data_IF_903496667702
#
_entry.id   IF_903496667702
#
_cell.length_a   1.000
_cell.length_b   1.000
_cell.length_c   1.000
_cell.angle_alpha   90.00
_cell.angle_beta   90.00
_cell.angle_gamma   90.00
#
_symmetry.space_group_name_H-M   'P 1'
#
loop_
_entity.id
_entity.type
_entity.pdbx_description
1 polymer ?
#
# COMPACT_ATOMS: atom_id res chain seq x y z
N UNK A 1 -21.68 41.87 38.81
CA UNK A 1 -23.29 41.51 38.88
C UNK A 1 -22.77 39.75 38.47
N UNK A 2 -22.92 38.64 39.36
CA UNK A 2 -23.04 37.40 39.75
C UNK A 2 -23.32 37.07 38.81
N UNK A 3 -23.93 35.78 38.64
CA UNK A 3 -25.02 34.22 38.77
C UNK A 3 -23.83 33.38 38.03
N UNK A 4 -23.22 32.45 38.57
CA UNK A 4 -22.71 31.00 38.36
C UNK A 4 -24.33 30.54 39.16
N UNK A 5 -24.14 29.13 37.68
CA UNK A 5 -24.82 27.75 38.11
C UNK A 5 -24.34 26.90 37.21
N UNK A 6 -23.84 25.94 38.42
CA UNK A 6 -23.21 24.36 38.34
C UNK A 6 -24.09 23.35 38.13
N UNK A 7 -24.23 22.51 37.52
CA UNK A 7 -24.95 21.21 38.31
C UNK A 7 -24.07 19.45 37.18
N UNK A 8 -24.26 19.08 38.39
CA UNK A 8 -22.78 17.73 38.22
C UNK A 8 -23.80 16.53 37.87
N UNK A 9 -22.67 15.62 37.34
CA UNK A 9 -23.06 13.87 38.19
C UNK A 9 -23.61 12.95 37.17
N UNK A 10 -23.14 11.75 36.83
CA UNK A 10 -23.29 10.43 37.16
C UNK A 10 -22.76 9.77 36.37
N UNK A 11 -21.55 8.98 37.33
CA UNK A 11 -20.52 8.42 37.07
C UNK A 11 -21.60 6.63 37.23
N UNK A 12 -21.13 5.73 35.85
CA UNK A 12 -21.41 4.55 35.92
C UNK A 12 -19.84 3.16 35.66
N UNK A 13 -19.20 3.20 36.71
CA UNK A 13 -17.94 2.13 36.65
C UNK A 13 -18.82 0.48 36.54
N UNK A 14 -18.61 -0.29 35.72
CA UNK A 14 -19.04 -1.81 35.38
C UNK A 14 -17.47 -2.34 34.66
N UNK A 15 -16.77 -2.79 35.75
CA UNK A 15 -15.61 -3.83 36.03
C UNK A 15 -16.21 -4.92 35.56
N UNK A 16 -16.12 -6.02 34.38
CA UNK A 16 -16.19 -7.37 34.96
C UNK A 16 -14.84 -8.21 34.66
N UNK A 17 -14.44 -8.43 35.67
CA UNK A 17 -13.41 -9.42 35.79
C UNK A 17 -14.05 -10.49 35.94
N UNK A 18 -13.24 -11.59 34.30
CA UNK A 18 -13.80 -13.12 34.03
C UNK A 18 -12.64 -13.46 34.71
N UNK A 19 -11.85 -14.09 35.96
CA UNK A 19 -11.84 -14.80 36.55
C UNK A 19 -12.11 -16.56 36.74
N UNK A 20 -11.96 -17.68 36.08
CA UNK A 20 -12.26 -18.72 36.90
C UNK A 20 -10.87 -19.67 36.44
N UNK A 21 -10.24 -19.80 37.37
CA UNK A 21 -9.10 -20.83 37.56
C UNK A 21 -9.72 -22.33 37.78
N UNK A 22 -8.73 -23.61 37.04
CA UNK A 22 -8.33 -24.20 37.48
C UNK A 22 -9.34 -25.37 37.35
N UNK A 23 -8.93 -26.42 36.65
CA UNK A 23 -8.92 -28.00 36.89
C UNK A 23 -7.38 -28.38 36.80
N UNK A 24 -6.58 -28.90 37.76
CA UNK A 24 -5.44 -29.41 37.61
C UNK A 24 -5.70 -30.78 37.11
N UNK A 25 -5.21 -31.71 36.01
CA UNK A 25 -3.80 -32.35 36.07
C UNK A 25 -2.20 -32.95 35.10
N UNK A 26 -1.51 -32.91 35.69
CA UNK A 26 -0.25 -33.64 35.54
C UNK A 26 0.47 -33.18 33.70
N UNK A 27 1.43 -33.00 34.35
CA UNK A 27 2.94 -33.72 33.81
C UNK A 27 3.51 -33.22 32.30
N UNK A 28 4.47 -32.06 32.19
CA UNK A 28 5.84 -31.74 31.74
C UNK A 28 6.13 -32.43 30.56
N UNK A 29 6.34 -31.78 29.60
CA UNK A 29 7.59 -31.51 29.26
C UNK A 29 7.90 -30.15 28.27
N UNK A 30 9.70 -29.68 28.20
CA UNK A 30 10.14 -28.68 28.04
C UNK A 30 10.05 -28.58 26.44
N UNK A 31 10.31 -27.15 25.77
CA UNK A 31 10.60 -26.64 24.55
C UNK A 31 9.78 -25.72 24.86
N UNK A 32 11.07 -24.52 24.33
CA UNK A 32 11.21 -22.96 24.06
C UNK A 32 10.74 -22.78 22.78
N UNK A 33 9.63 -22.96 22.55
CA UNK A 33 9.16 -22.48 21.02
C UNK A 33 8.83 -21.17 20.93
N UNK A 34 10.34 -20.69 20.44
CA UNK A 34 10.57 -19.55 20.14
C UNK A 34 9.92 -18.31 19.12
N UNK A 35 9.31 -17.47 19.69
CA UNK A 35 8.80 -16.10 19.49
C UNK A 35 9.92 -15.92 18.30
N UNK A 36 9.22 -16.22 17.08
CA UNK A 36 9.48 -15.26 15.60
C UNK A 36 8.19 -15.39 14.76
N UNK A 37 7.40 -15.13 14.14
CA UNK A 37 6.56 -15.44 12.71
C UNK A 37 5.58 -13.60 13.07
N UNK A 38 5.31 -12.96 13.25
CA UNK A 38 4.71 -11.78 13.12
C UNK A 38 5.85 -10.59 12.27
N UNK A 39 6.38 -10.64 11.41
CA UNK A 39 7.20 -9.66 10.20
C UNK A 39 7.23 -10.00 9.01
N UNK A 40 6.74 -11.27 8.05
CA UNK A 40 6.50 -10.99 6.99
C UNK A 40 5.46 -10.74 6.48
N UNK A 41 4.34 -10.63 7.24
CA UNK A 41 3.15 -9.44 6.96
C UNK A 41 2.86 -8.44 6.69
N UNK A 42 3.84 -7.57 7.34
CA UNK A 42 3.71 -6.49 7.32
C UNK A 42 4.30 -5.65 6.22
N UNK A 43 5.49 -6.41 5.83
CA UNK A 43 5.88 -5.76 4.02
C UNK A 43 5.04 -5.88 3.28
N UNK A 44 4.52 -6.59 3.14
CA UNK A 44 3.46 -7.29 2.27
C UNK A 44 2.29 -6.85 2.13
N UNK A 45 1.84 -6.25 3.35
CA UNK A 45 0.43 -5.31 3.37
C UNK A 45 0.07 -4.24 3.42
N UNK A 46 2.16 -3.55 3.08
CA UNK A 46 2.60 -2.16 3.29
C UNK A 46 2.05 -1.94 1.72
N UNK A 47 2.16 -2.71 0.68
CA UNK A 47 2.30 -2.42 -0.29
C UNK A 47 0.62 -2.60 -1.17
N UNK A 48 -0.21 -2.75 -0.39
CA UNK A 48 -1.31 -2.87 -0.73
C UNK A 48 -2.26 -1.65 -0.15
N UNK A 49 -2.81 -0.57 -0.93
CA UNK A 49 -3.78 0.79 -0.40
C UNK A 49 -4.47 1.19 -1.02
N UNK A 50 -5.69 1.74 -0.75
CA UNK A 50 -6.88 1.83 -0.98
C UNK A 50 -7.20 3.30 -1.31
N UNK A 51 -7.77 3.12 -2.34
CA UNK A 51 -7.97 4.84 -2.95
C UNK A 51 -9.60 4.58 -3.89
N UNK A 52 -10.29 5.37 -2.78
CA UNK A 52 -11.83 5.25 -3.30
C UNK A 52 -12.58 3.58 -3.62
N UNK A 53 -12.27 2.45 -2.59
CA UNK A 53 -12.56 0.96 -3.27
C UNK A 53 -11.84 0.55 -3.96
N UNK A 54 -10.63 0.55 -5.12
CA UNK A 54 -10.08 0.16 -5.73
C UNK A 54 -8.71 -0.45 -4.73
N UNK A 55 -7.95 -1.46 -4.17
CA UNK A 55 -7.53 -2.02 -4.01
C UNK A 55 -6.21 -2.00 -4.68
N UNK A 56 -5.09 -1.30 -4.19
CA UNK A 56 -4.11 -0.93 -5.34
C UNK A 56 -2.48 -2.32 -4.86
N UNK A 57 -2.20 -2.87 -5.28
CA UNK A 57 -0.90 -3.40 -4.94
C UNK A 57 0.33 -2.92 -5.99
N UNK A 58 1.43 -2.53 -5.42
CA UNK A 58 2.53 -2.90 -5.75
C UNK A 58 3.26 -3.87 -6.29
N UNK A 59 3.66 -4.46 -6.81
CA UNK A 59 3.69 -6.11 -6.88
C UNK A 59 5.82 -6.04 -6.99
N UNK A 60 6.11 -4.96 -7.94
CA UNK A 60 7.18 -5.28 -7.79
C UNK A 60 7.46 -3.68 -8.76
N UNK A 61 9.46 -3.22 -8.30
CA UNK A 61 9.87 -2.37 -8.95
C UNK A 61 10.63 -3.12 -9.88
N UNK A 62 11.58 -2.61 -11.17
CA UNK A 62 12.41 -3.37 -11.95
C UNK A 62 13.20 -2.46 -13.12
N UNK A 63 14.25 -2.57 -13.15
CA UNK A 63 14.83 -1.74 -13.75
C UNK A 63 15.44 -2.46 -15.05
N UNK A 64 14.67 -1.28 -16.08
CA UNK A 64 15.50 -2.24 -17.57
C UNK A 64 16.73 -2.18 -18.03
N UNK A 65 17.36 -2.92 -18.75
CA UNK A 65 18.37 -2.45 -19.58
C UNK A 65 17.73 -1.04 -20.65
N UNK A 66 18.89 -0.54 -21.12
CA UNK A 66 18.98 0.80 -21.67
C UNK A 66 17.70 0.53 -22.95
N UNK A 67 17.38 1.30 -23.46
CA UNK A 67 16.56 1.48 -24.43
C UNK A 67 17.47 1.59 -25.69
N UNK A 68 17.19 0.82 -26.63
CA UNK A 68 18.33 0.69 -27.65
C UNK A 68 18.22 1.99 -28.55
N UNK A 69 17.34 2.99 -28.36
CA UNK A 69 17.03 4.24 -29.01
C UNK A 69 17.73 5.54 -28.53
N UNK A 70 17.41 5.19 -26.66
CA UNK A 70 17.81 6.80 -25.96
C UNK A 70 18.78 6.83 -25.02
N UNK A 71 19.49 5.65 -24.81
CA UNK A 71 20.74 5.04 -23.83
C UNK A 71 19.78 5.46 -22.40
N UNK A 72 18.39 4.89 -22.36
CA UNK A 72 17.83 5.76 -21.08
C UNK A 72 17.92 4.67 -20.20
N UNK A 73 17.96 4.13 -19.05
CA UNK A 73 17.20 2.99 -18.16
C UNK A 73 15.75 3.58 -17.96
N UNK A 74 15.35 2.28 -18.16
CA UNK A 74 13.52 2.35 -17.73
C UNK A 74 13.28 1.47 -16.25
N UNK A 75 12.44 2.33 -15.68
CA UNK A 75 11.97 1.79 -14.75
C UNK A 75 10.29 1.58 -14.77
N UNK A 76 10.27 -0.01 -15.28
CA UNK A 76 9.48 -1.06 -14.19
C UNK A 76 8.27 -0.94 -13.14
N UNK A 77 6.99 -0.58 -13.16
CA UNK A 77 6.23 -0.81 -11.84
C UNK A 77 5.43 -2.08 -12.77
N UNK A 78 5.08 -2.88 -12.05
CA UNK A 78 4.07 -4.02 -12.36
C UNK A 78 3.29 -4.32 -10.84
N UNK A 79 1.58 -3.46 -11.37
CA UNK A 79 1.04 -3.61 -10.26
C UNK A 79 -0.57 -3.99 -10.40
N UNK A 80 -1.34 -4.23 -9.40
CA UNK A 80 -2.39 -4.89 -9.64
C UNK A 80 -3.37 -3.74 -8.70
N UNK A 81 -4.43 -3.84 -9.57
CA UNK A 81 -5.80 -3.14 -8.71
C UNK A 81 -7.12 -4.22 -9.01
N UNK A 82 -7.68 -4.33 -7.95
CA UNK A 82 -9.16 -4.72 -7.66
C UNK A 82 -10.09 -3.63 -7.18
N UNK A 83 -11.18 -3.63 -7.77
CA UNK A 83 -12.38 -2.65 -7.46
C UNK A 83 -13.54 -3.49 -6.49
N UNK A 84 -12.93 -2.92 -5.17
CA UNK A 84 -13.90 -3.17 -4.42
C UNK A 84 -15.73 -2.06 -4.17
N UNK A 85 -15.62 -1.66 -5.05
CA UNK A 85 -16.50 -0.45 -5.13
C UNK A 85 -17.68 -1.15 -6.31
N UNK A 86 -19.28 -0.41 -5.69
CA UNK A 86 -20.35 -0.75 -6.36
C UNK A 86 -20.00 -0.16 -7.84
N UNK A 87 -19.07 1.31 -8.14
CA UNK A 87 -19.02 1.95 -9.58
C UNK A 87 -17.63 1.72 -10.07
N UNK A 88 -17.66 1.54 -11.30
CA UNK A 88 -16.56 1.19 -11.77
C UNK A 88 -15.44 2.60 -11.88
N UNK A 89 -14.40 2.43 -11.60
CA UNK A 89 -13.21 2.66 -11.30
C UNK A 89 -12.12 2.85 -12.53
N UNK A 90 -11.64 3.39 -12.66
CA UNK A 90 -9.83 3.60 -13.37
C UNK A 90 -9.11 3.06 -12.93
N UNK A 91 -7.61 1.69 -13.23
CA UNK A 91 -6.96 1.37 -13.49
C UNK A 91 -5.87 1.69 -14.55
N UNK A 92 -5.36 3.04 -14.17
CA UNK A 92 -4.54 3.10 -15.30
C UNK A 92 -3.23 3.52 -14.88
N UNK A 93 -2.15 3.55 -15.57
CA UNK A 93 -0.71 3.58 -15.45
C UNK A 93 -0.50 5.13 -15.23
N UNK A 94 -1.25 6.27 -15.76
CA UNK A 94 -0.92 7.70 -16.31
C UNK A 94 -1.68 8.04 -14.92
N UNK A 95 -2.11 7.36 -13.96
CA UNK A 95 -3.09 8.14 -13.28
C UNK A 95 -1.63 7.60 -11.73
N UNK A 96 -0.20 6.75 -12.51
CA UNK A 96 0.71 7.09 -11.17
C UNK A 96 1.85 8.06 -11.36
N UNK A 97 2.42 8.35 -10.47
CA UNK A 97 3.28 9.11 -10.61
C UNK A 97 4.61 9.26 -9.96
N UNK A 98 6.18 9.18 -10.21
CA UNK A 98 7.07 8.05 -9.60
C UNK A 98 7.82 9.80 -9.43
N UNK A 99 7.97 9.73 -8.13
CA UNK A 99 9.46 10.74 -7.86
C UNK A 99 10.83 10.65 -7.26
N UNK A 100 11.59 10.77 -7.48
CA UNK A 100 12.95 10.53 -7.14
C UNK A 100 12.86 11.15 -5.75
N UNK A 101 14.33 11.13 -5.13
CA UNK A 101 14.67 11.62 -3.83
C UNK A 101 14.53 13.12 -3.83
N UNK A 102 14.90 14.19 -4.39
CA UNK A 102 15.13 15.04 -4.98
C UNK A 102 13.74 15.61 -4.85
N UNK A 103 12.57 14.61 -5.48
CA UNK A 103 11.22 15.15 -5.31
C UNK A 103 10.74 15.64 -6.58
N UNK A 104 11.73 15.12 -7.68
CA UNK A 104 11.27 15.79 -9.35
C UNK A 104 10.58 14.59 -9.84
N UNK A 105 9.71 14.46 -10.65
CA UNK A 105 8.73 13.49 -11.46
C UNK A 105 9.48 13.42 -12.41
N UNK A 106 9.54 11.76 -12.61
CA UNK A 106 10.36 11.01 -13.48
C UNK A 106 9.24 10.90 -14.49
N UNK A 107 9.97 11.07 -16.05
CA UNK A 107 9.37 11.18 -17.08
C UNK A 107 8.40 9.96 -17.48
N UNK A 108 7.31 9.70 -17.78
CA UNK A 108 6.52 8.86 -18.42
C UNK A 108 7.53 8.17 -19.39
N UNK A 109 7.88 6.97 -19.77
CA UNK A 109 8.52 5.83 -21.11
C UNK A 109 7.26 5.46 -22.07
N UNK A 110 7.04 6.01 -23.05
CA UNK A 110 6.43 5.14 -23.86
C UNK A 110 6.25 3.93 -24.36
N UNK A 111 5.74 3.24 -23.36
CA UNK A 111 5.60 1.65 -23.77
C UNK A 111 4.06 1.26 -23.48
N UNK A 112 3.89 0.30 -24.28
CA UNK A 112 2.27 -0.66 -23.49
C UNK A 112 2.25 -0.50 -22.13
N UNK A 113 1.57 0.34 -21.68
CA UNK A 113 1.05 -0.04 -19.93
C UNK A 113 -0.10 -0.17 -19.94
N UNK A 114 -0.39 -0.35 -18.78
CA UNK A 114 -2.24 -1.02 -17.92
C UNK A 114 -2.75 0.33 -18.34
N UNK A 115 -4.13 0.16 -18.79
CA UNK A 115 -5.11 1.75 -18.92
C UNK A 115 -6.22 0.31 -18.82
N UNK A 116 -7.02 0.77 -18.17
CA UNK A 116 -8.86 -0.20 -17.74
C UNK A 116 -9.30 0.58 -16.83
N UNK A 117 -10.62 0.37 -17.13
CA UNK A 117 -11.35 0.49 -15.95
C UNK A 117 -11.84 -0.93 -15.70
N UNK A 118 -11.97 -0.97 -14.12
CA UNK A 118 -12.77 -2.22 -13.48
C UNK A 118 -14.23 -1.42 -13.13
N UNK A 119 -15.22 -2.65 -13.90
CA UNK A 119 -16.27 -3.33 -12.72
C UNK A 119 -16.16 -3.36 -11.64
N UNK A 120 -16.98 -3.67 -10.67
CA UNK A 120 -17.04 -4.11 -9.29
C UNK A 120 -16.81 -5.31 -9.39
N UNK A 121 -15.60 -5.31 -8.31
CA UNK A 121 -15.58 -6.81 -8.18
C UNK A 121 -14.19 -7.42 -9.47
N UNK A 122 -14.16 -6.39 -10.09
CA UNK A 122 -13.09 -6.87 -11.05
C UNK A 122 -11.90 -6.61 -10.66
N UNK A 123 -10.74 -7.03 -11.27
CA UNK A 123 -9.29 -7.60 -11.10
C UNK A 123 -8.56 -7.14 -12.20
N UNK A 124 -7.67 -6.38 -12.27
CA UNK A 124 -6.15 -6.37 -13.74
C UNK A 124 -4.88 -6.28 -12.76
N UNK A 125 -3.96 -6.46 -13.75
CA UNK A 125 -2.85 -6.44 -13.51
C UNK A 125 -1.80 -5.75 -15.05
N UNK A 126 -0.53 -5.34 -14.26
CA UNK A 126 -0.15 -4.97 -15.42
C UNK A 126 1.21 -4.30 -15.29
N UNK A 127 1.90 -3.01 -16.39
CA UNK A 127 3.09 -2.71 -16.07
C UNK A 127 2.60 -1.05 -16.28
N UNK A 128 3.79 -0.11 -15.89
CA UNK A 128 3.83 1.54 -16.08
C UNK A 128 5.22 1.82 -16.23
N UNK A 129 5.96 2.18 -17.14
CA UNK A 129 7.46 2.49 -17.48
C UNK A 129 7.20 4.24 -17.44
N UNK A 130 8.36 4.25 -16.75
CA UNK A 130 9.43 5.47 -16.21
C UNK A 130 10.88 5.84 -16.89
N UNK A 131 11.19 6.51 -17.55
CA UNK A 131 12.47 6.93 -17.39
C UNK A 131 13.06 7.41 -16.12
N UNK A 132 14.15 6.26 -15.74
CA UNK A 132 14.59 6.20 -14.56
C UNK A 132 16.05 7.27 -14.39
N UNK A 133 15.25 8.23 -13.50
CA UNK A 133 16.81 9.26 -13.03
C UNK A 133 16.97 9.19 -11.34
N UNK A 134 17.70 8.74 -11.26
CA UNK A 134 18.04 8.89 -9.84
C UNK A 134 18.13 7.87 -9.18
N UNK A 135 18.65 8.02 -8.03
CA UNK A 135 18.45 6.50 -6.91
C UNK A 135 16.97 6.82 -5.91
N UNK A 136 16.87 4.90 -5.54
CA UNK A 136 16.51 4.83 -4.38
C UNK A 136 16.49 5.74 -3.03
N UNK A 137 15.25 6.16 -2.22
CA UNK A 137 14.09 5.60 -2.56
C UNK A 137 13.57 6.34 -3.33
N UNK A 138 12.47 5.74 -4.15
CA UNK A 138 11.45 6.49 -5.01
C UNK A 138 10.23 6.60 -4.29
N UNK A 139 9.11 7.52 -4.42
CA UNK A 139 8.11 7.73 -3.95
C UNK A 139 6.85 7.48 -5.02
N UNK A 140 6.18 6.81 -5.31
CA UNK A 140 5.13 6.49 -5.92
C UNK A 140 4.02 6.77 -5.43
N UNK A 141 2.82 7.39 -6.87
CA UNK A 141 1.55 8.01 -6.30
C UNK A 141 0.88 7.38 -7.11
N UNK A 142 -0.40 6.86 -6.69
CA UNK A 142 -1.55 7.04 -7.72
C UNK A 142 -2.82 8.07 -6.90
N UNK A 143 -3.26 8.33 -8.12
CA UNK A 143 -4.38 9.21 -7.70
C UNK A 143 -5.46 9.40 -8.71
N UNK A 144 -6.56 8.78 -7.52
CA UNK A 144 -8.06 8.95 -8.60
C UNK A 144 -8.50 10.28 -9.24
N UNK A 145 -8.60 10.33 -10.63
CA UNK A 145 -8.77 11.63 -11.39
C UNK A 145 -10.35 12.37 -10.93
N UNK A 146 -11.23 11.83 -10.68
CA UNK A 146 -11.93 12.26 -9.95
C UNK A 146 -13.00 12.84 -9.05
N UNK A 147 -11.74 12.10 -7.36
CA UNK A 147 -11.76 12.34 -6.48
C UNK A 147 -10.66 13.36 -5.88
N UNK A 148 -9.22 13.13 -6.41
CA UNK A 148 -8.42 13.58 -6.14
C UNK A 148 -7.57 12.33 -5.03
N UNK A 149 -8.67 11.51 -4.24
CA UNK A 149 -8.30 10.71 -3.44
C UNK A 149 -6.30 10.42 -3.98
N UNK A 150 -5.74 10.12 -2.85
CA UNK A 150 -4.04 9.45 -3.41
C UNK A 150 -3.99 8.22 -2.36
N UNK A 151 -3.11 7.21 -2.85
CA UNK A 151 -2.42 6.42 -2.29
C UNK A 151 -0.58 6.86 -2.73
N UNK A 152 0.54 6.41 -1.48
CA UNK A 152 1.45 7.16 -1.56
C UNK A 152 2.40 6.04 -0.86
N UNK A 153 3.35 5.11 -2.03
CA UNK A 153 4.30 4.22 -1.59
C UNK A 153 5.78 4.67 -1.39
N UNK A 154 6.79 3.97 -0.66
CA UNK A 154 8.23 4.44 -0.69
C UNK A 154 8.62 2.98 -1.63
N UNK A 155 9.71 3.33 -2.91
CA UNK A 155 10.27 2.60 -3.23
C UNK A 155 11.74 1.92 -2.51
N UNK A 156 12.16 1.56 -2.01
CA UNK A 156 13.12 1.15 -1.67
C UNK A 156 14.46 0.79 -2.28
N UNK A 157 14.04 -0.42 -2.96
CA UNK A 157 14.30 -1.62 -4.20
C UNK A 157 13.95 -1.61 -5.32
N UNK A 158 15.20 -1.53 -6.25
CA UNK A 158 14.48 -1.63 -7.57
C UNK A 158 15.17 -3.43 -8.34
N UNK A 159 14.59 -4.01 -8.13
CA UNK A 159 15.68 -5.16 -9.41
C UNK A 159 15.82 -5.04 -10.41
N UNK A 160 17.31 -5.64 -11.08
CA UNK A 160 17.43 -5.59 -12.23
C UNK A 160 16.79 -6.73 -12.80
N UNK A 161 16.72 -6.44 -14.44
CA UNK A 161 15.71 -7.21 -15.13
C UNK A 161 17.05 -8.49 -15.05
N UNK A 162 15.99 -10.13 -14.62
CA UNK A 162 16.61 -11.37 -14.87
C UNK A 162 16.60 -12.05 -16.54
#
# INVERSE_FOLDING_TARGET
MKKATTLASIVALSLVVGACANTANDTKDTTPKSETSANKNKEATDMIKKVDGVAIEIIEAIKLDKAKKTDETILKIHFKGKNNGADSQPLDAMLLSVKNKQGQVLAVYPSTSLGTSLKSSEEAEGDAFFVLKGDTPLTLIYENPDTKSKATWTIKTIKDAS
#
